data_IF_091495407747
#
_entry.id   IF_091495407747
#
_cell.length_a   1.000
_cell.length_b   1.000
_cell.length_c   1.000
_cell.angle_alpha   90.00
_cell.angle_beta   90.00
_cell.angle_gamma   90.00
#
_symmetry.space_group_name_H-M   'P 1'
#
loop_
_entity.id
_entity.type
_entity.pdbx_description
1 polymer ?
#
# COMPACT_ATOMS: atom_id res chain seq x y z
N UNK A 1 26.03 17.36 11.74
CA UNK A 1 24.40 16.73 12.59
C UNK A 1 23.75 16.32 11.11
N UNK A 2 23.16 15.10 11.38
CA UNK A 2 22.45 14.90 10.49
C UNK A 2 21.13 14.81 11.05
N UNK A 3 19.96 15.40 9.74
CA UNK A 3 18.58 15.74 10.28
C UNK A 3 18.17 14.54 9.23
N UNK A 4 18.25 13.32 10.19
CA UNK A 4 17.20 12.37 9.88
C UNK A 4 15.82 12.70 9.54
N UNK A 5 15.26 13.50 8.39
CA UNK A 5 14.11 13.45 7.93
C UNK A 5 13.50 11.96 8.37
N UNK A 6 12.28 12.09 9.33
CA UNK A 6 11.34 10.75 9.72
C UNK A 6 11.28 10.38 8.09
N UNK A 7 11.51 9.14 7.74
CA UNK A 7 11.51 8.26 6.98
C UNK A 7 10.27 7.82 6.91
N UNK A 8 8.89 7.86 6.84
CA UNK A 8 7.26 8.36 7.56
C UNK A 8 7.25 6.33 7.06
N UNK A 9 7.77 5.70 8.13
CA UNK A 9 7.37 4.08 8.00
C UNK A 9 6.23 3.91 8.81
N UNK A 10 5.00 4.12 7.84
CA UNK A 10 3.99 3.58 7.78
C UNK A 10 3.57 1.71 7.54
N UNK A 11 3.40 1.12 8.87
CA UNK A 11 2.82 -0.36 8.77
C UNK A 11 1.70 -0.73 8.56
N UNK A 12 0.34 -1.22 8.20
CA UNK A 12 -0.81 -1.30 8.61
C UNK A 12 -1.25 -2.70 7.66
N UNK A 13 -1.99 -3.27 8.72
CA UNK A 13 -2.57 -4.71 8.17
C UNK A 13 -3.48 -4.48 6.67
N UNK A 14 -3.12 -4.95 5.84
CA UNK A 14 -4.15 -5.01 4.45
C UNK A 14 -4.52 -6.24 3.68
N UNK A 15 -5.93 -5.76 3.04
CA UNK A 15 -5.71 -6.86 1.29
C UNK A 15 -4.60 -6.43 0.78
N UNK A 16 -4.29 -7.49 -0.35
CA UNK A 16 -4.04 -7.21 -0.80
C UNK A 16 -4.12 -8.00 -2.19
N UNK A 17 -4.00 -7.54 -3.36
CA UNK A 17 -4.13 -8.29 -4.95
C UNK A 17 -3.03 -7.39 -6.06
N UNK A 18 -2.54 -8.50 -6.86
CA UNK A 18 -1.79 -8.23 -7.94
C UNK A 18 -2.31 -7.21 -9.21
N UNK A 19 -3.59 -7.68 -9.34
CA UNK A 19 -4.33 -7.00 -10.71
C UNK A 19 -5.94 -7.20 -10.07
N UNK A 20 -6.02 -5.80 -11.08
CA UNK A 20 -7.55 -5.30 -10.23
C UNK A 20 -8.83 -6.23 -10.64
N UNK A 21 -9.80 -6.27 -9.77
CA UNK A 21 -10.69 -7.24 -10.11
C UNK A 21 -10.51 -8.48 -9.80
N UNK A 22 -9.04 -8.96 -9.37
CA UNK A 22 -8.74 -10.43 -8.96
C UNK A 22 -9.67 -10.81 -8.08
N UNK A 23 -10.13 -12.29 -7.85
CA UNK A 23 -10.54 -12.62 -6.60
C UNK A 23 -9.85 -13.27 -5.79
N UNK A 24 -8.49 -13.23 -6.42
CA UNK A 24 -7.80 -13.87 -5.42
C UNK A 24 -6.94 -12.62 -4.38
N UNK A 25 -7.06 -12.19 -3.68
CA UNK A 25 -6.55 -11.55 -2.31
C UNK A 25 -6.16 -12.78 -1.58
N UNK A 26 -4.77 -11.47 -1.07
CA UNK A 26 -4.03 -12.01 0.18
C UNK A 26 -4.21 -11.00 1.20
N UNK A 27 -4.09 -11.48 2.85
CA UNK A 27 -4.01 -10.84 3.54
C UNK A 27 -2.50 -11.12 4.27
N UNK A 28 -2.10 -9.66 4.59
CA UNK A 28 -0.85 -9.29 5.35
C UNK A 28 -0.66 -8.26 5.51
N UNK A 29 0.64 -7.91 5.69
CA UNK A 29 0.81 -6.17 6.11
C UNK A 29 1.74 -5.98 5.08
N UNK A 30 1.18 -4.47 4.93
CA UNK A 30 2.58 -3.29 4.12
C UNK A 30 3.20 -2.16 5.06
N UNK A 31 4.35 -2.35 4.94
CA UNK A 31 5.21 -1.22 5.31
C UNK A 31 5.80 -0.39 4.04
N UNK A 32 5.74 0.88 4.04
CA UNK A 32 6.13 2.20 3.16
C UNK A 32 7.25 2.60 4.50
N UNK A 33 8.36 2.40 3.60
CA UNK A 33 9.49 3.13 4.11
C UNK A 33 11.11 3.92 3.30
N UNK A 34 11.44 5.01 3.71
CA UNK A 34 12.21 5.33 2.80
C UNK A 34 11.99 5.57 0.92
N UNK A 35 10.50 5.65 0.94
CA UNK A 35 10.21 5.76 -0.69
C UNK A 35 9.59 4.22 -1.33
N UNK A 36 9.81 3.30 -0.77
CA UNK A 36 9.87 1.37 -1.05
C UNK A 36 8.81 0.91 -0.14
N UNK A 37 8.11 0.68 -0.85
CA UNK A 37 6.64 -0.54 -0.58
C UNK A 37 7.08 -2.33 -0.47
N UNK A 38 6.85 -2.63 0.98
CA UNK A 38 7.11 -3.68 1.06
C UNK A 38 5.41 -4.60 1.76
N UNK A 39 5.12 -5.40 1.18
CA UNK A 39 4.13 -6.53 1.38
C UNK A 39 4.68 -7.63 1.94
N UNK A 40 4.23 -8.06 3.04
CA UNK A 40 4.41 -9.41 3.92
C UNK A 40 2.94 -10.24 4.05
N UNK A 41 2.47 -10.73 2.89
CA UNK A 41 1.22 -11.84 3.17
C UNK A 41 1.94 -13.05 3.37
N UNK A 42 0.11 -14.15 3.85
CA UNK A 42 0.74 -15.68 3.38
C UNK A 42 0.63 -16.11 2.54
N UNK A 43 0.67 -15.76 1.02
CA UNK A 43 1.01 -16.38 -0.19
C UNK A 43 2.15 -15.98 -0.79
N UNK A 44 2.72 -14.90 -0.04
CA UNK A 44 4.03 -14.06 -0.93
C UNK A 44 4.38 -13.19 -0.03
N UNK A 45 5.34 -12.21 -0.92
CA UNK A 45 6.06 -11.08 -0.29
C UNK A 45 6.17 -10.30 -1.15
N UNK A 46 5.94 -8.88 -1.64
CA UNK A 46 6.22 -8.36 -3.18
C UNK A 46 7.56 -6.90 -2.57
N UNK A 47 8.09 -6.28 -2.33
CA UNK A 47 8.89 -5.34 -2.64
C UNK A 47 9.46 -4.35 -3.87
N UNK A 48 9.42 -2.98 -3.56
CA UNK A 48 10.15 -2.25 -4.54
C UNK A 48 9.82 -0.67 -4.31
N UNK A 49 10.21 0.06 -5.15
CA UNK A 49 10.26 1.39 -5.11
C UNK A 49 8.99 2.24 -5.68
N UNK A 50 8.30 2.78 -4.51
CA UNK A 50 6.82 3.59 -5.11
C UNK A 50 7.15 4.14 -6.29
N UNK A 51 6.07 4.89 -7.02
CA UNK A 51 6.76 4.89 -8.35
C UNK A 51 5.35 5.86 -8.43
N UNK A 52 4.48 5.45 -8.34
CA UNK A 52 2.90 6.38 -7.95
C UNK A 52 2.46 5.79 -7.25
N UNK A 53 1.16 6.52 -6.65
CA UNK A 53 0.40 6.11 -5.75
C UNK A 53 -1.51 6.80 -6.16
N UNK A 54 -2.41 6.23 -6.00
CA UNK A 54 -3.55 6.66 -6.58
C UNK A 54 -5.15 5.84 -5.87
N UNK A 55 -5.75 6.29 -5.95
CA UNK A 55 -6.98 5.58 -5.16
C UNK A 55 -7.90 5.18 -6.59
N UNK A 56 -8.41 3.36 -6.13
CA UNK A 56 -9.10 2.52 -7.21
C UNK A 56 -9.99 2.24 -6.42
N UNK A 57 -11.45 2.67 -7.26
CA UNK A 57 -12.75 2.41 -6.75
C UNK A 57 -12.99 1.16 -7.51
N UNK A 58 -13.48 0.28 -6.87
CA UNK A 58 -14.53 -1.10 -7.72
C UNK A 58 -15.77 -1.61 -6.87
N UNK A 59 -16.61 -0.80 -7.30
CA UNK A 59 -18.33 -1.19 -6.79
C UNK A 59 -18.53 -0.29 -5.37
N UNK A 60 -18.34 -0.99 -3.97
CA UNK A 60 -18.78 -0.01 -3.30
C UNK A 60 -17.31 -0.24 -2.47
N UNK A 61 -15.80 -0.74 -2.85
CA UNK A 61 -14.75 -1.22 -2.28
C UNK A 61 -13.98 0.21 -2.49
N UNK A 62 -13.69 0.78 -1.79
CA UNK A 62 -12.00 1.72 -1.87
C UNK A 62 -10.60 1.31 -1.88
N UNK A 63 -10.02 0.91 -2.91
CA UNK A 63 -8.57 0.52 -2.55
C UNK A 63 -8.06 1.44 -3.00
N UNK A 64 -6.47 1.25 -2.55
CA UNK A 64 -5.22 2.52 -3.41
C UNK A 64 -4.57 1.10 -4.23
N UNK A 65 -4.42 1.88 -5.62
CA UNK A 65 -3.60 1.27 -6.22
C UNK A 65 -2.30 2.11 -5.98
N UNK A 66 -0.97 1.14 -6.32
CA UNK A 66 0.48 1.35 -5.65
C UNK A 66 1.17 1.15 -6.83
N UNK A 67 1.82 1.58 -7.95
CA UNK A 67 2.49 1.12 -8.23
C UNK A 67 4.20 1.46 -8.21
N UNK A 68 4.71 0.28 -8.71
CA UNK A 68 6.46 0.37 -7.83
C UNK A 68 7.13 -0.47 -9.15
N UNK A 69 8.61 0.04 -8.52
CA UNK A 69 9.49 -0.51 -9.52
C UNK A 69 9.95 -1.93 -8.79
N UNK A 70 10.01 -2.70 -9.32
CA UNK A 70 10.88 -4.11 -8.92
C UNK A 70 11.46 -4.86 -9.92
N UNK A 71 12.91 -5.31 -10.00
CA UNK A 71 13.40 -5.79 -11.14
C UNK A 71 13.13 -5.51 -12.20
N UNK A 72 13.51 -3.97 -12.09
CA UNK A 72 13.58 -3.31 -13.51
C UNK A 72 12.38 -3.13 -14.36
N UNK A 73 10.96 -3.90 -13.60
CA UNK A 73 9.77 -3.65 -14.37
C UNK A 73 8.90 -2.92 -13.05
N UNK A 74 7.98 -1.83 -13.47
CA UNK A 74 6.49 -1.32 -12.90
C UNK A 74 5.84 -2.26 -12.75
N UNK A 75 5.44 -2.85 -11.65
CA UNK A 75 4.64 -2.93 -11.24
C UNK A 75 3.10 -2.76 -10.48
N UNK A 76 2.67 -3.18 -10.22
CA UNK A 76 0.63 -2.41 -9.53
C UNK A 76 0.71 -3.46 -8.42
N UNK A 77 0.17 -3.05 -7.54
CA UNK A 77 -0.19 -3.32 -6.42
C UNK A 77 -1.85 -2.93 -5.66
N UNK A 78 -2.67 -3.84 -5.58
CA UNK A 78 -3.73 -2.73 -4.89
C UNK A 78 -3.97 -3.26 -3.20
N UNK A 79 -4.21 -2.13 -2.92
CA UNK A 79 -3.98 -2.26 -1.25
C UNK A 79 -5.41 -2.17 -0.61
N UNK A 80 -6.30 -2.30 0.53
CA UNK A 80 -7.16 -2.06 1.29
C UNK A 80 -6.77 -2.28 2.41
N UNK A 81 -7.20 -1.37 3.60
CA UNK A 81 -6.68 -1.62 5.15
C UNK A 81 -7.75 -2.28 5.65
N UNK A 82 -7.12 -3.32 6.60
CA UNK A 82 -8.46 -4.24 7.33
C UNK A 82 -8.63 -3.95 8.61
N UNK A 83 -7.75 -3.40 9.22
CA UNK A 83 -7.49 -3.42 10.83
C UNK A 83 -8.34 -2.01 11.11
N UNK A 84 -9.31 -1.57 11.20
CA UNK A 84 -10.23 -0.62 11.53
C UNK A 84 -11.75 -1.36 12.01
N UNK A 85 -12.03 -1.34 13.75
CA UNK A 85 -12.84 -1.32 14.48
C UNK A 85 -13.94 -0.23 13.87
N UNK A 86 -14.63 -0.22 12.72
CA UNK A 86 -15.36 0.95 12.05
C UNK A 86 -15.31 1.37 10.83
N UNK A 87 -16.59 1.85 10.27
CA UNK A 87 -16.45 2.71 8.87
C UNK A 87 -15.54 3.76 8.83
N UNK A 88 -15.97 4.72 10.21
CA UNK A 88 -14.65 5.78 10.57
C UNK A 88 -13.20 5.52 10.54
N UNK A 89 -12.54 4.44 11.04
CA UNK A 89 -11.54 3.73 10.67
C UNK A 89 -10.88 3.51 9.50
N UNK A 90 -11.80 2.69 8.72
CA UNK A 90 -11.38 1.94 7.87
C UNK A 90 -11.27 3.55 6.25
N UNK A 91 -11.95 4.35 6.94
CA UNK A 91 -11.41 5.48 5.38
C UNK A 91 -10.65 6.66 6.43
N UNK A 92 -10.29 6.85 7.06
CA UNK A 92 -8.93 7.53 7.63
C UNK A 92 -7.69 6.53 7.65
N UNK A 93 -7.53 5.01 7.92
CA UNK A 93 -6.50 4.26 7.49
C UNK A 93 -6.25 4.20 6.14
N UNK A 94 -7.25 4.20 5.32
CA UNK A 94 -7.03 3.89 3.57
C UNK A 94 -6.47 4.91 3.13
N UNK A 95 -6.98 6.68 3.99
CA UNK A 95 -6.01 7.77 3.78
C UNK A 95 -5.20 7.66 3.97
N UNK A 96 -4.66 6.90 5.04
CA UNK A 96 -3.03 7.32 5.38
C UNK A 96 -1.97 6.38 5.06
N UNK A 97 -2.74 5.40 4.52
CA UNK A 97 -1.91 4.42 3.24
C UNK A 97 -1.63 5.03 1.94
N UNK A 98 -2.86 5.63 1.45
CA UNK A 98 -2.60 6.33 0.51
C UNK A 98 -1.49 7.25 0.29
N UNK A 99 -1.56 8.05 1.38
CA UNK A 99 -0.81 9.27 1.93
C UNK A 99 0.71 9.06 1.97
N UNK A 100 0.92 8.08 2.42
CA UNK A 100 2.42 7.35 2.48
C UNK A 100 3.18 6.90 1.43
N UNK A 101 2.25 6.32 0.66
CA UNK A 101 2.37 6.01 -0.44
C UNK A 101 2.67 6.93 -1.54
N UNK A 102 1.65 8.17 -1.67
CA UNK A 102 2.20 9.33 -2.17
C UNK A 102 3.57 9.84 -2.03
N UNK A 103 3.22 9.81 -0.67
CA UNK A 103 5.32 10.81 -0.32
C UNK A 103 5.86 9.76 -0.15
N UNK A 104 6.10 8.64 -0.64
CA UNK A 104 6.74 7.45 -1.21
C UNK A 104 7.24 7.31 -2.34
N UNK A 105 6.13 8.42 -3.40
CA UNK A 105 6.19 8.34 -4.98
C UNK A 105 7.40 9.78 -5.23
N UNK A 106 7.36 10.37 -4.36
CA UNK A 106 7.95 12.01 -4.45
C UNK A 106 9.38 11.55 -4.50
#
# INVERSE_FOLDING_TARGET
MDVYAPEIALTKNVWYRSTPGSRIEDRGTVTVDGGTLSFVGKKGSVSGRVVAAGSWASGFSSWIKASYESEGATREAYFRVKDLLGWAGLLSGNKELREALEAAAR
#
